data_IF_849209364494
#
_entry.id   IF_849209364494
#
_cell.length_a   1.000
_cell.length_b   1.000
_cell.length_c   1.000
_cell.angle_alpha   90.00
_cell.angle_beta   90.00
_cell.angle_gamma   90.00
#
_symmetry.space_group_name_H-M   'P 1'
#
loop_
_entity.id
_entity.type
_entity.pdbx_description
1 polymer ?
#
# COMPACT_ATOMS: atom_id res chain seq x y z
N UNK A 1 -13.33 16.49 -8.61
CA UNK A 1 -12.46 16.79 -8.05
C UNK A 1 -11.41 15.39 -7.81
N UNK A 2 -10.52 15.60 -9.02
CA UNK A 2 -9.22 14.32 -9.23
C UNK A 2 -8.12 14.96 -7.97
N UNK A 3 -8.46 14.42 -7.00
CA UNK A 3 -6.99 14.80 -6.13
C UNK A 3 -5.76 13.99 -6.62
N UNK A 4 -4.87 14.64 -7.21
CA UNK A 4 -4.24 14.59 -7.42
C UNK A 4 -2.76 14.28 -6.76
N UNK A 5 -2.75 12.53 -5.59
CA UNK A 5 -2.08 12.42 -4.89
C UNK A 5 -0.95 12.61 -5.70
N UNK A 6 0.00 14.18 -5.26
CA UNK A 6 1.34 14.10 -5.27
C UNK A 6 2.13 13.52 -4.57
N UNK A 7 2.26 12.10 -5.33
CA UNK A 7 3.07 11.08 -4.75
C UNK A 7 5.00 11.88 -4.73
N UNK A 8 5.40 11.79 -3.91
CA UNK A 8 6.74 12.85 -4.21
C UNK A 8 8.09 11.48 -3.92
N UNK A 9 8.85 11.31 -5.07
CA UNK A 9 9.27 9.70 -5.52
C UNK A 9 8.58 8.68 -6.36
N UNK A 10 7.33 9.38 -6.87
CA UNK A 10 6.57 8.30 -7.91
C UNK A 10 7.26 7.81 -9.04
N UNK A 11 8.58 7.94 -8.79
CA UNK A 11 9.71 6.96 -9.92
C UNK A 11 10.36 6.15 -9.19
N UNK A 12 10.48 6.51 -8.18
CA UNK A 12 11.55 5.45 -7.22
C UNK A 12 11.09 4.04 -6.66
N UNK A 13 11.69 2.93 -6.85
CA UNK A 13 11.25 1.91 -6.97
C UNK A 13 11.71 1.29 -5.55
N UNK A 14 10.68 0.13 -4.98
CA UNK A 14 10.88 -0.08 -3.37
C UNK A 14 10.43 -1.41 -3.81
N UNK A 15 11.27 -2.60 -3.10
CA UNK A 15 10.93 -3.69 -2.59
C UNK A 15 10.63 -4.65 -1.54
N UNK A 16 9.79 -5.18 -1.49
CA UNK A 16 9.23 -5.89 -0.68
C UNK A 16 9.19 -7.41 -0.86
N UNK A 17 9.42 -8.11 1.11
CA UNK A 17 9.41 -9.59 1.06
C UNK A 17 8.03 -9.81 1.05
N UNK A 18 7.61 -10.61 -0.17
CA UNK A 18 6.60 -11.42 0.31
C UNK A 18 6.73 -12.92 0.18
N UNK A 19 5.72 -13.94 0.52
CA UNK A 19 5.46 -15.42 -0.13
C UNK A 19 5.26 -15.33 -1.35
N UNK A 20 5.31 -16.37 -1.96
CA UNK A 20 4.62 -16.84 -3.09
C UNK A 20 2.93 -16.75 -2.82
N UNK A 21 2.57 -17.08 -1.76
CA UNK A 21 0.95 -17.21 -1.26
C UNK A 21 0.52 -15.68 -1.53
N UNK A 22 0.73 -14.92 -1.01
CA UNK A 22 1.04 -13.51 -0.78
C UNK A 22 0.64 -12.77 -1.91
N UNK A 23 2.09 -13.01 -2.63
CA UNK A 23 2.15 -12.45 -3.89
C UNK A 23 1.20 -13.04 -5.07
N UNK A 24 0.32 -13.94 -4.97
CA UNK A 24 -0.78 -15.14 -5.62
C UNK A 24 -2.07 -14.18 -5.41
N UNK A 25 -2.21 -14.38 -3.73
CA UNK A 25 -3.08 -13.00 -3.50
C UNK A 25 -3.40 -11.77 -3.96
N UNK A 26 -2.32 -11.03 -4.23
CA UNK A 26 -2.67 -9.66 -4.34
C UNK A 26 -2.60 -9.74 -6.30
N UNK A 27 -2.40 -10.71 -6.74
CA UNK A 27 -3.12 -10.86 -8.02
C UNK A 27 -4.47 -11.79 -8.59
N UNK A 28 -5.26 -11.82 -7.54
CA UNK A 28 -6.63 -12.12 -7.86
C UNK A 28 -6.88 -13.26 -7.07
N UNK A 29 -5.32 -14.36 -6.87
CA UNK A 29 -6.12 -15.61 -6.40
C UNK A 29 -6.73 -15.43 -5.02
N UNK A 30 -7.66 -16.46 -5.42
CA UNK A 30 -8.66 -16.65 -4.06
C UNK A 30 -7.99 -17.94 -3.07
N UNK A 31 -7.43 -17.92 -2.20
CA UNK A 31 -7.22 -19.46 -1.33
C UNK A 31 -8.45 -19.45 -0.56
N UNK A 32 -8.86 -20.30 -1.02
CA UNK A 32 -10.22 -20.97 -0.26
C UNK A 32 -9.69 -21.64 1.10
N UNK A 33 -9.83 -21.47 2.48
CA UNK A 33 -9.16 -21.40 3.76
C UNK A 33 -8.35 -20.12 4.43
N UNK A 34 -7.83 -19.83 3.23
CA UNK A 34 -7.40 -18.11 3.93
C UNK A 34 -7.27 -16.99 3.44
N UNK A 35 -8.35 -16.07 3.43
CA UNK A 35 -8.76 -14.90 2.80
C UNK A 35 -7.84 -13.90 3.63
N UNK A 36 -7.11 -14.25 5.08
CA UNK A 36 -6.17 -13.20 5.44
C UNK A 36 -5.01 -12.94 4.80
N UNK A 37 -4.67 -13.82 3.64
CA UNK A 37 -3.38 -13.77 3.34
C UNK A 37 -3.35 -12.91 2.19
N UNK A 38 -4.48 -12.02 1.62
CA UNK A 38 -4.78 -10.71 0.71
C UNK A 38 -4.56 -9.58 1.77
N UNK A 39 -5.28 -9.55 2.67
CA UNK A 39 -4.98 -8.87 4.09
C UNK A 39 -3.44 -8.53 4.58
N UNK A 40 -3.11 -8.93 4.85
CA UNK A 40 -1.55 -9.54 5.36
C UNK A 40 -0.69 -9.00 4.05
N UNK A 41 -0.66 -9.48 2.73
CA UNK A 41 0.42 -8.76 1.83
C UNK A 41 -0.13 -7.22 1.81
N UNK A 42 -1.03 -6.82 1.81
CA UNK A 42 -1.55 -5.15 1.65
C UNK A 42 -0.71 -4.83 2.83
N UNK A 43 -0.88 -5.41 4.00
CA UNK A 43 -0.49 -4.72 5.27
C UNK A 43 1.10 -4.38 5.42
N UNK A 44 1.64 -5.52 4.50
CA UNK A 44 3.15 -5.14 4.55
C UNK A 44 3.62 -4.28 3.27
N UNK A 45 2.65 -3.93 2.43
CA UNK A 45 2.88 -3.15 1.02
C UNK A 45 2.75 -1.57 1.65
N UNK A 46 1.55 -1.66 3.07
CA UNK A 46 1.77 -0.35 3.32
C UNK A 46 2.70 0.23 4.21
N UNK A 47 2.76 -0.95 4.88
CA UNK A 47 4.02 -0.60 6.10
C UNK A 47 5.14 -0.42 5.55
N UNK A 48 5.80 -0.79 4.06
CA UNK A 48 7.18 0.01 3.74
C UNK A 48 6.89 1.06 3.27
N UNK A 49 5.65 1.28 2.07
CA UNK A 49 5.34 2.90 1.84
C UNK A 49 5.66 3.56 2.74
N UNK A 50 4.67 3.49 4.11
CA UNK A 50 4.87 4.52 5.34
C UNK A 50 6.52 4.70 5.82
N UNK A 51 6.82 3.48 6.21
CA UNK A 51 8.78 3.43 6.13
C UNK A 51 9.70 4.09 5.36
N UNK A 52 8.91 3.95 3.80
CA UNK A 52 9.95 4.32 3.01
C UNK A 52 9.60 5.47 2.30
N UNK A 53 8.45 6.15 2.88
CA UNK A 53 7.72 7.57 2.37
C UNK A 53 7.53 8.14 3.56
N UNK A 54 7.80 9.25 3.83
CA UNK A 54 7.24 9.84 4.96
C UNK A 54 6.01 10.52 4.30
N UNK A 55 5.07 9.87 4.44
CA UNK A 55 3.41 10.20 3.46
C UNK A 55 3.11 10.95 4.56
N UNK A 56 3.55 12.38 4.14
CA UNK A 56 2.50 13.38 5.38
C UNK A 56 0.85 12.88 4.91
N UNK A 57 0.25 12.57 6.09
CA UNK A 57 -1.03 12.55 6.42
C UNK A 57 -1.76 14.11 5.58
N UNK A 58 -2.45 13.18 4.39
CA UNK A 58 -3.58 14.07 3.55
C UNK A 58 -3.89 15.40 4.08
N UNK A 59 -3.59 16.60 4.51
CA UNK A 59 -3.66 17.50 5.26
C UNK A 59 -5.23 17.57 5.50
N UNK A 60 -6.40 17.35 6.81
CA UNK A 60 -7.50 17.62 6.63
C UNK A 60 -7.85 18.81 6.36
N UNK A 61 -8.68 18.68 5.11
CA UNK A 61 -9.28 20.46 4.65
C UNK A 61 -9.79 21.00 5.46
N UNK A 62 -10.43 21.16 6.62
CA UNK A 62 -10.68 21.52 8.21
C UNK A 62 -9.49 22.43 8.70
N UNK A 63 -8.39 22.25 8.01
CA UNK A 63 -7.34 23.05 9.07
C UNK A 63 -6.93 23.89 7.98
N UNK A 64 -7.60 24.21 6.39
CA UNK A 64 -6.75 25.12 6.08
C UNK A 64 -8.00 26.62 5.85
N UNK A 65 -7.94 26.51 6.98
CA UNK A 65 -9.19 27.96 7.51
C UNK A 65 -8.60 28.84 8.32
#
# INVERSE_FOLDING_TARGET
>A
MNASIKIPHGDDKVTVELTVKELMALTGVRFHGNHRLEVIARKKLNNILEETFEIEPAVPYQLLS
#
